data_IF_307783175939
#
_entry.id   IF_307783175939
#
_cell.length_a   1.000
_cell.length_b   1.000
_cell.length_c   1.000
_cell.angle_alpha   90.00
_cell.angle_beta   90.00
_cell.angle_gamma   90.00
#
_symmetry.space_group_name_H-M   'P 1'
#
loop_
_entity.id
_entity.type
_entity.pdbx_description
1 polymer ?
#
# COMPACT_ATOMS: atom_id res chain seq x y z
N UNK A 1 -14.37 -8.99 5.12
CA UNK A 1 -12.85 -8.26 4.86
C UNK A 1 -12.53 -8.58 3.31
N UNK A 2 -11.93 -7.13 3.13
CA UNK A 2 -10.94 -7.05 1.62
C UNK A 2 -9.86 -7.02 1.83
N UNK A 3 -9.16 -7.78 0.65
CA UNK A 3 -7.47 -7.35 1.02
C UNK A 3 -7.23 -6.52 -0.66
N UNK A 4 -6.11 -6.02 -0.34
CA UNK A 4 -5.66 -4.65 -1.39
C UNK A 4 -4.17 -5.55 -2.18
N UNK A 5 -3.96 -5.66 -3.30
CA UNK A 5 -2.56 -6.08 -3.57
C UNK A 5 -2.47 -4.84 -4.46
N UNK A 6 -1.25 -3.57 -3.69
CA UNK A 6 -1.12 -2.19 -4.82
C UNK A 6 0.52 -2.35 -5.11
N UNK A 7 1.12 -2.92 -6.42
CA UNK A 7 2.40 -2.88 -6.63
C UNK A 7 2.95 -1.58 -7.10
N UNK A 8 4.31 -1.44 -6.48
CA UNK A 8 4.46 0.28 -7.26
C UNK A 8 5.71 -0.50 -8.01
N UNK A 9 6.46 -0.07 -9.34
CA UNK A 9 7.09 -0.48 -9.74
C UNK A 9 8.03 0.81 -9.86
N UNK A 10 9.43 0.42 -9.21
CA UNK A 10 10.13 1.68 -8.63
C UNK A 10 10.91 2.09 -10.46
N UNK A 11 11.67 3.45 -10.49
CA UNK A 11 12.39 3.66 -11.67
C UNK A 11 13.72 2.75 -11.58
N UNK A 12 14.54 2.66 -10.49
CA UNK A 12 15.83 2.49 -9.64
C UNK A 12 15.60 2.18 -8.76
N UNK A 13 16.94 1.48 -8.42
CA UNK A 13 17.61 1.46 -6.66
C UNK A 13 17.03 2.49 -5.85
N UNK A 14 17.71 3.66 -5.88
CA UNK A 14 17.52 4.85 -5.45
C UNK A 14 15.85 4.99 -5.30
N UNK A 15 15.04 5.53 -6.24
CA UNK A 15 13.70 5.21 -6.50
C UNK A 15 12.83 4.37 -5.38
N UNK A 16 13.94 3.19 -5.28
CA UNK A 16 12.89 2.00 -4.47
C UNK A 16 12.78 2.34 -3.07
N UNK A 17 14.88 2.68 -2.35
CA UNK A 17 14.53 3.35 -1.30
C UNK A 17 13.68 4.32 -0.69
N UNK A 18 13.82 5.47 -1.14
CA UNK A 18 12.64 6.63 -1.88
C UNK A 18 11.52 6.00 -0.53
N UNK A 19 10.89 5.15 -2.17
CA UNK A 19 9.35 4.64 -1.60
C UNK A 19 9.25 3.94 -0.50
N UNK A 20 10.40 3.02 0.02
CA UNK A 20 10.50 2.39 1.06
C UNK A 20 10.43 3.37 2.78
N UNK A 21 11.13 4.12 2.31
CA UNK A 21 11.72 5.71 3.58
C UNK A 21 10.54 5.94 4.01
N UNK A 22 9.26 6.42 2.45
CA UNK A 22 7.90 7.31 2.67
C UNK A 22 6.90 6.34 3.02
N UNK A 23 6.97 4.80 2.62
CA UNK A 23 5.92 4.25 3.52
C UNK A 23 5.44 3.67 4.51
N UNK A 24 6.86 3.92 5.45
CA UNK A 24 6.93 3.96 6.82
C UNK A 24 6.09 5.31 7.49
N UNK A 25 5.86 6.14 7.25
CA UNK A 25 4.63 7.53 7.84
C UNK A 25 3.55 6.94 7.44
N UNK A 26 3.17 6.27 6.12
CA UNK A 26 2.06 5.88 5.48
C UNK A 26 1.73 4.12 6.19
N UNK A 27 2.37 3.64 6.30
CA UNK A 27 1.89 2.32 7.37
C UNK A 27 1.31 2.72 8.69
N UNK A 28 2.62 3.54 9.20
CA UNK A 28 2.23 3.41 11.11
C UNK A 28 0.84 4.14 11.04
N UNK A 29 0.43 5.15 10.51
CA UNK A 29 -0.94 6.08 10.34
C UNK A 29 -2.07 4.98 10.06
N UNK A 30 -1.49 4.49 8.58
CA UNK A 30 -2.64 3.46 8.03
C UNK A 30 -3.38 2.18 9.29
N UNK A 31 -2.13 1.85 9.87
CA UNK A 31 -2.46 0.72 11.25
C UNK A 31 -2.99 1.38 12.60
N UNK A 32 -3.52 2.82 12.27
CA UNK A 32 -4.04 3.29 13.56
C UNK A 32 -5.33 3.95 12.67
N UNK A 33 -5.92 3.56 11.96
CA UNK A 33 -7.28 3.82 10.97
C UNK A 33 -8.47 2.77 11.80
N UNK A 34 -9.27 2.88 11.39
CA UNK A 34 -10.35 2.20 12.51
C UNK A 34 -10.80 1.96 11.28
N UNK A 35 -10.79 0.10 11.10
CA UNK A 35 -11.12 -0.58 10.31
C UNK A 35 -10.05 -1.25 9.51
N UNK A 36 -8.55 -0.61 9.61
CA UNK A 36 -7.32 -1.26 9.06
C UNK A 36 -7.27 -2.50 10.10
N UNK A 37 -7.15 -3.26 9.07
CA UNK A 37 -7.05 -4.70 9.90
C UNK A 37 -5.36 -5.49 9.83
N UNK A 38 -5.09 -4.67 8.54
CA UNK A 38 -3.35 -5.36 8.41
C UNK A 38 -2.83 -4.27 7.14
N UNK A 39 -1.47 -3.77 7.43
CA UNK A 39 -1.09 -2.98 6.21
C UNK A 39 0.77 -2.82 6.12
N UNK A 40 0.93 -3.58 5.28
CA UNK A 40 2.06 -3.79 5.01
C UNK A 40 3.28 -3.91 3.57
N UNK A 41 4.07 -2.92 3.75
CA UNK A 41 5.17 -3.24 2.39
C UNK A 41 5.70 -4.80 2.14
N UNK A 42 6.00 -5.20 1.21
CA UNK A 42 6.50 -6.16 0.66
C UNK A 42 7.63 -6.06 -0.70
N UNK A 43 8.64 -6.55 -0.29
CA UNK A 43 9.91 -6.27 -1.22
C UNK A 43 9.32 -7.77 -2.26
N UNK A 44 9.27 -7.89 -3.73
CA UNK A 44 9.46 -8.96 -4.32
C UNK A 44 10.81 -9.59 -4.60
N UNK A 45 10.83 -10.65 -4.35
CA UNK A 45 12.10 -11.50 -4.78
C UNK A 45 12.89 -11.56 -5.38
N UNK A 46 12.48 -10.88 -7.03
CA UNK A 46 13.26 -10.37 -8.12
C UNK A 46 13.53 -9.21 -7.99
N UNK A 47 13.19 -8.85 -6.70
CA UNK A 47 13.31 -7.20 -6.93
C UNK A 47 13.06 -6.07 -7.96
N UNK A 48 11.41 -7.14 -8.57
CA UNK A 48 11.36 -5.98 -9.56
C UNK A 48 9.84 -4.83 -9.35
N UNK A 49 9.86 -5.24 -7.86
CA UNK A 49 8.57 -4.05 -7.53
C UNK A 49 7.98 -4.07 -6.04
N UNK A 50 7.66 -3.32 -5.48
CA UNK A 50 7.40 -3.28 -4.29
C UNK A 50 5.51 -3.49 -4.03
N UNK A 51 5.36 -4.64 -3.48
CA UNK A 51 3.93 -4.75 -2.91
C UNK A 51 3.39 -4.26 -1.45
N UNK A 52 2.69 -3.51 -1.78
CA UNK A 52 1.59 -3.15 -0.34
C UNK A 52 0.24 -4.46 -0.77
N UNK A 53 0.31 -4.67 1.02
CA UNK A 53 -0.20 -6.04 1.29
C UNK A 53 -1.30 -5.74 2.27
N UNK A 54 -2.68 -5.06 1.94
CA UNK A 54 -3.53 -4.19 3.41
C UNK A 54 -4.69 -5.32 3.28
N UNK A 55 -5.20 -5.26 4.57
CA UNK A 55 -6.52 -6.07 4.80
C UNK A 55 -7.36 -4.79 5.95
N UNK A 56 -8.34 -4.84 4.71
CA UNK A 56 -9.49 -3.67 5.53
C UNK A 56 -10.59 -4.58 6.14
N UNK A 57 -11.57 -3.58 7.15
CA UNK A 57 -13.10 -4.15 7.39
C UNK A 57 -13.85 -4.38 6.33
N UNK A 58 -13.77 -3.33 5.15
CA UNK A 58 -14.33 -3.02 4.28
C UNK A 58 -14.26 -2.01 3.03
N UNK A 59 -14.81 -1.94 1.88
CA UNK A 59 -14.12 -1.13 0.80
C UNK A 59 -14.54 0.50 1.40
N UNK A 60 -15.64 0.53 1.90
CA UNK A 60 -15.85 1.95 2.95
C UNK A 60 -15.09 2.34 3.58
N UNK A 61 -14.04 1.42 4.52
CA UNK A 61 -12.75 1.94 5.43
C UNK A 61 -11.58 2.46 4.73
N UNK A 62 -11.37 1.21 3.46
CA UNK A 62 -10.57 1.88 2.58
C UNK A 62 -11.04 3.24 1.12
N UNK A 63 -12.20 3.61 1.34
CA UNK A 63 -12.19 4.84 0.82
C UNK A 63 -12.18 5.85 1.49
N UNK A 64 -12.31 5.48 3.00
CA UNK A 64 -11.60 6.63 3.72
C UNK A 64 -10.35 6.76 3.64
N UNK A 65 -9.70 5.71 4.22
CA UNK A 65 -8.39 6.01 3.74
C UNK A 65 -7.54 6.52 3.13
N UNK A 66 -8.12 6.48 1.68
CA UNK A 66 -7.67 6.77 0.54
C UNK A 66 -8.37 8.97 0.47
N UNK A 67 -8.64 9.04 1.47
CA UNK A 67 -8.86 10.86 1.40
C UNK A 67 -8.06 11.49 2.66
N UNK A 68 -7.41 10.08 3.14
CA UNK A 68 -6.42 10.78 4.50
C UNK A 68 -4.80 11.44 3.97
N UNK A 69 -4.32 11.78 5.07
CA UNK A 69 -3.42 12.96 4.71
C UNK A 69 -1.96 12.20 4.27
N UNK A 70 -1.90 11.51 5.51
CA UNK A 70 -0.80 9.85 4.72
C UNK A 70 -0.80 9.18 3.93
N UNK A 71 -2.18 9.39 3.22
CA UNK A 71 -2.22 8.82 1.95
C UNK A 71 -1.70 9.52 1.19
N UNK A 72 -2.64 10.86 0.86
CA UNK A 72 -2.10 11.87 -0.26
C UNK A 72 -0.57 11.89 -0.22
N UNK A 73 -0.24 12.87 0.74
CA UNK A 73 0.95 12.89 0.73
C UNK A 73 2.08 11.95 0.78
N UNK A 74 1.72 10.48 0.87
CA UNK A 74 2.70 9.27 0.40
C UNK A 74 2.45 9.49 -1.34
N UNK A 75 1.03 9.58 -1.80
CA UNK A 75 0.96 9.58 -3.31
C UNK A 75 1.62 10.79 -3.91
N UNK A 76 1.91 11.54 -3.23
CA UNK A 76 2.41 12.78 -4.16
C UNK A 76 4.17 12.41 -4.44
N UNK A 77 4.84 12.26 -2.81
CA UNK A 77 5.89 11.75 -2.91
C UNK A 77 6.43 10.76 -3.78
N UNK A 78 5.66 9.60 -4.08
CA UNK A 78 6.10 8.84 -4.56
C UNK A 78 5.67 9.01 -6.81
N UNK A 79 5.26 9.71 -6.80
CA UNK A 79 4.74 10.07 -8.03
C UNK A 79 5.77 10.11 -9.49
N UNK A 80 6.77 10.50 -8.63
CA UNK A 80 8.21 10.37 -9.82
C UNK A 80 9.08 9.64 -9.58
N UNK A 81 8.69 8.54 -8.14
CA UNK A 81 9.67 7.28 -8.04
C UNK A 81 9.13 5.90 -9.17
N UNK A 82 8.09 6.20 -9.39
CA UNK A 82 7.57 4.74 -10.15
C UNK A 82 7.54 5.43 -11.69
N UNK A 83 7.58 3.78 -12.64
CA UNK A 83 7.57 4.34 -13.81
C UNK A 83 6.56 3.83 -14.22
N UNK A 84 5.04 3.91 -13.39
CA UNK A 84 3.65 4.25 -14.02
C UNK A 84 2.84 3.78 -12.72
N UNK A 85 1.87 4.43 -13.45
CA UNK A 85 0.28 4.11 -12.42
C UNK A 85 0.44 2.75 -11.62
N UNK A 86 -0.31 2.44 -10.28
CA UNK A 86 0.19 1.15 -9.45
C UNK A 86 -0.72 0.61 -10.05
N UNK A 87 -0.08 -0.72 -10.25
CA UNK A 87 -1.13 -2.08 -10.19
C UNK A 87 -2.02 -2.28 -9.23
N UNK A 88 -3.38 -1.99 -9.08
CA UNK A 88 -4.45 -2.36 -7.77
C UNK A 88 -5.05 -3.29 -8.04
N UNK A 89 -5.18 -4.44 -7.36
CA UNK A 89 -6.20 -5.27 -7.13
C UNK A 89 -7.03 -4.90 -5.80
N UNK A 90 -8.58 -5.35 -5.87
CA UNK A 90 -8.96 -5.51 -4.77
C UNK A 90 -9.77 -6.58 -4.78
N UNK A 91 -10.18 -7.33 -3.46
CA UNK A 91 -10.39 -8.53 -3.11
C UNK A 91 -11.26 -8.74 -2.45
N UNK A 92 -12.65 -9.27 -2.55
CA UNK A 92 -13.23 -9.91 -1.23
C UNK A 92 -12.74 -11.15 -0.52
N UNK A 93 -12.46 -11.43 -0.14
CA UNK A 93 -11.96 -12.27 1.16
C UNK A 93 -12.90 -12.88 2.17
N UNK A 94 -12.37 -14.36 2.65
CA UNK A 94 -12.54 -14.91 3.81
C UNK A 94 -11.64 -15.08 4.91
N UNK A 95 -10.90 -15.57 5.72
CA UNK A 95 -10.61 -16.07 6.69
C UNK A 95 -10.38 -17.44 6.80
N UNK A 96 -9.75 -18.18 6.43
CA UNK A 96 -9.82 -19.89 6.39
C UNK A 96 -9.11 -19.89 8.10
N UNK A 97 -9.28 -21.01 8.88
CA UNK A 97 -8.95 -21.42 10.36
C UNK A 97 -8.81 -22.61 9.74
N UNK A 98 -6.81 -23.21 9.56
CA UNK A 98 -6.54 -24.71 9.52
C UNK A 98 -5.91 -25.43 10.23
#
# INVERSE_FOLDING_TARGET
>A
MIIVLAKAFPKDDNAKNQIIEFSKYLIENSKLEEGNIDYNLLVDTSDDFLMFVEKWESVETLQKHMQTKHFIEFGENIGNLVSGDLEIDVFDSKKLEF
#
